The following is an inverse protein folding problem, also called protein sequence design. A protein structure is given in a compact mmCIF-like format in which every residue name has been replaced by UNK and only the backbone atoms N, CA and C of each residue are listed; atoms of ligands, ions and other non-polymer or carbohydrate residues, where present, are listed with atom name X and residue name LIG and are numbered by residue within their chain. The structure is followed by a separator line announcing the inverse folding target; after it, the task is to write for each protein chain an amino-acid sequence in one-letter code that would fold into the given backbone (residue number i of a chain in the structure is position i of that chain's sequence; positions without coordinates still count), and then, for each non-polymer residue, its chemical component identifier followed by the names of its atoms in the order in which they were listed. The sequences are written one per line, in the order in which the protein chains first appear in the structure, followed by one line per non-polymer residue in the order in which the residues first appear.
data_IF_152033303721
#
_entry.id   IF_152033303721
#
_cell.length_a   1.000
_cell.length_b   1.000
_cell.length_c   1.000
_cell.angle_alpha   90.00
_cell.angle_beta   90.00
_cell.angle_gamma   90.00
#
_symmetry.space_group_name_H-M   'P 1'
#
loop_
_entity.id
_entity.type
_entity.pdbx_description
1 polymer ?
#
# COMPACT_ATOMS: atom_id res chain seq x y z
N UNK A 1 -17.14 -11.86 -25.83
CA UNK A 1 -16.19 -12.30 -25.81
C UNK A 1 -14.90 -12.08 -24.50
N UNK A 2 -15.34 -12.34 -23.50
CA UNK A 2 -14.83 -11.93 -21.87
C UNK A 2 -13.76 -13.37 -22.44
N UNK A 3 -12.28 -13.07 -22.28
CA UNK A 3 -11.07 -13.97 -22.20
C UNK A 3 -10.79 -13.83 -20.61
N UNK A 4 -10.91 -15.62 -19.96
CA UNK A 4 -10.39 -15.72 -19.31
C UNK A 4 -8.87 -15.02 -18.25
N UNK A 5 -9.13 -14.46 -17.29
CA UNK A 5 -7.68 -13.52 -17.05
C UNK A 5 -7.38 -14.65 -15.89
N UNK A 6 -6.38 -15.50 -16.38
CA UNK A 6 -5.73 -16.94 -15.37
C UNK A 6 -4.77 -15.20 -14.53
N UNK A 7 -5.62 -16.06 -13.50
CA UNK A 7 -4.67 -14.98 -12.22
C UNK A 7 -3.85 -16.49 -11.41
N UNK A 8 -2.53 -15.60 -11.66
CA UNK A 8 -1.13 -16.55 -10.54
C UNK A 8 -1.47 -16.84 -8.96
N UNK A 9 -1.98 -18.23 -8.80
CA UNK A 9 -2.16 -18.20 -7.40
C UNK A 9 -0.65 -18.61 -6.86
N UNK A 10 -0.51 -18.44 -5.59
CA UNK A 10 0.38 -18.82 -4.43
C UNK A 10 1.73 -19.70 -5.11
N UNK A 11 2.79 -18.61 -5.92
CA UNK A 11 4.08 -18.89 -5.96
C UNK A 11 5.12 -19.68 -5.63
N UNK A 12 5.32 -19.56 -4.03
CA UNK A 12 5.81 -19.72 -2.91
C UNK A 12 5.90 -21.36 -2.64
N UNK A 13 6.35 -21.94 -1.75
CA UNK A 13 5.93 -23.12 -0.76
C UNK A 13 5.23 -22.47 0.13
N UNK A 14 4.90 -23.42 0.92
CA UNK A 14 3.37 -23.30 2.13
C UNK A 14 4.61 -22.04 3.29
N UNK A 15 3.80 -21.42 4.16
CA UNK A 15 4.75 -20.62 4.66
C UNK A 15 4.06 -20.96 6.19
N UNK A 16 4.69 -21.50 7.22
CA UNK A 16 4.57 -21.72 8.12
C UNK A 16 5.62 -20.80 9.51
N UNK A 17 4.65 -20.08 9.80
CA UNK A 17 5.43 -18.59 10.81
C UNK A 17 5.86 -19.29 12.02
N UNK A 18 6.65 -19.01 12.84
CA UNK A 18 7.01 -19.29 14.12
C UNK A 18 6.51 -18.01 15.00
N UNK A 19 6.18 -18.19 16.68
CA UNK A 19 5.22 -17.57 17.30
C UNK A 19 6.51 -15.92 17.41
N UNK A 20 7.81 -16.46 17.14
CA UNK A 20 8.93 -15.78 17.14
C UNK A 20 8.46 -14.71 15.92
N UNK A 21 8.90 -14.90 14.55
CA UNK A 21 8.31 -14.35 13.55
C UNK A 21 6.96 -13.38 13.70
N UNK A 22 5.81 -14.12 14.04
CA UNK A 22 4.65 -13.12 14.14
C UNK A 22 4.76 -12.32 15.07
N UNK A 23 5.66 -12.55 16.36
CA UNK A 23 5.30 -11.21 17.41
C UNK A 23 6.34 -9.91 16.58
N UNK A 24 7.86 -10.54 15.74
CA UNK A 24 8.46 -9.54 15.05
C UNK A 24 7.50 -8.91 14.08
N UNK A 25 6.69 -9.63 13.51
CA UNK A 25 5.50 -8.75 12.29
C UNK A 25 4.83 -7.89 12.97
N UNK A 26 4.18 -8.55 13.75
CA UNK A 26 3.24 -7.27 14.86
C UNK A 26 4.21 -6.20 15.40
N UNK A 27 5.19 -6.20 15.55
CA UNK A 27 5.96 -5.35 16.26
C UNK A 27 6.30 -4.20 15.02
N UNK A 28 6.76 -5.09 13.76
CA UNK A 28 6.70 -4.00 12.78
C UNK A 28 5.55 -3.36 12.40
N UNK A 29 4.36 -3.95 11.91
CA UNK A 29 3.26 -3.33 11.89
C UNK A 29 2.56 -2.24 12.76
N UNK A 30 2.98 -2.20 13.89
CA UNK A 30 2.75 -1.72 14.65
C UNK A 30 3.04 -0.28 15.07
N UNK A 31 4.88 -0.62 14.39
CA UNK A 31 5.73 0.70 15.00
C UNK A 31 5.74 1.58 13.23
N UNK A 32 5.20 0.91 12.22
CA UNK A 32 4.97 1.45 11.17
C UNK A 32 3.92 2.58 11.36
N UNK A 33 2.41 1.76 11.59
CA UNK A 33 1.26 2.39 11.81
C UNK A 33 1.66 3.57 12.85
N UNK A 34 2.49 3.94 14.00
CA UNK A 34 2.53 4.76 14.38
C UNK A 34 3.02 6.02 14.05
N UNK A 35 4.25 5.81 13.59
CA UNK A 35 5.10 6.56 12.50
C UNK A 35 4.22 7.24 11.00
N UNK A 36 2.92 6.49 10.90
CA UNK A 36 2.51 6.69 9.57
C UNK A 36 1.07 7.85 9.90
N UNK A 37 0.54 8.13 11.44
CA UNK A 37 -0.14 8.30 12.19
C UNK A 37 0.49 9.70 12.48
N UNK A 38 1.46 9.49 12.88
CA UNK A 38 2.40 10.94 13.05
C UNK A 38 2.70 11.79 11.89
N UNK A 39 2.57 10.97 10.61
CA UNK A 39 2.77 11.81 9.38
C UNK A 39 1.50 12.36 8.55
N UNK A 40 0.29 11.55 9.33
CA UNK A 40 -0.95 12.04 8.89
C UNK A 40 -1.18 13.32 9.61
N UNK A 41 -1.10 13.10 11.22
CA UNK A 41 -1.31 14.38 12.09
C UNK A 41 -0.98 15.88 11.67
N UNK A 42 0.47 15.50 11.06
CA UNK A 42 1.07 16.48 10.59
C UNK A 42 0.60 17.26 9.16
N UNK A 43 0.32 16.54 8.50
CA UNK A 43 -0.64 16.72 7.41
C UNK A 43 -1.84 17.26 7.58
N UNK A 44 -3.07 16.81 8.33
CA UNK A 44 -4.04 17.68 9.14
C UNK A 44 -3.64 19.07 10.14
N UNK A 45 -2.39 19.23 10.94
CA UNK A 45 -2.15 20.57 11.53
C UNK A 45 -2.06 21.55 10.53
N UNK A 46 -0.69 21.24 9.40
CA UNK A 46 0.20 21.99 8.42
C UNK A 46 -0.40 22.32 7.26
N UNK A 47 -0.84 21.41 6.73
CA UNK A 47 -1.65 21.88 5.52
C UNK A 47 -2.83 22.39 4.92
N UNK A 48 -3.94 22.03 6.31
CA UNK A 48 -4.74 22.32 5.84
C UNK A 48 -6.01 21.80 4.79
N UNK A 49 -5.73 20.12 4.86
CA UNK A 49 -5.81 19.67 3.85
C UNK A 49 -5.46 19.68 2.40
N UNK A 50 -4.87 20.83 2.42
CA UNK A 50 -4.12 21.37 0.99
C UNK A 50 -3.05 20.67 0.41
N UNK A 51 -3.18 20.21 -0.85
CA UNK A 51 -2.15 19.98 -1.55
C UNK A 51 -1.09 20.78 -2.37
N UNK A 52 0.10 20.68 -1.90
CA UNK A 52 1.09 21.43 -2.32
C UNK A 52 0.96 20.93 -3.60
N UNK A 53 1.01 21.77 -4.74
CA UNK A 53 1.07 21.56 -6.25
C UNK A 53 2.66 21.49 -6.56
N UNK A 54 3.51 22.24 -5.97
CA UNK A 54 4.98 22.66 -6.14
C UNK A 54 5.48 21.38 -5.92
N UNK A 55 5.11 20.75 -4.70
CA UNK A 55 5.48 19.52 -4.30
C UNK A 55 4.96 18.20 -5.07
N UNK A 56 3.78 18.37 -5.25
CA UNK A 56 3.27 16.98 -5.58
C UNK A 56 2.61 17.32 -6.99
N UNK A 57 2.80 16.38 -7.43
CA UNK A 57 2.25 16.24 -9.22
C UNK A 57 1.12 15.08 -9.45
N UNK A 58 0.01 15.55 -9.91
CA UNK A 58 -1.12 14.65 -9.92
C UNK A 58 -0.91 13.79 -10.73
N UNK A 59 -0.68 12.46 -10.69
CA UNK A 59 -0.85 11.01 -11.39
C UNK A 59 -2.05 10.82 -12.08
N UNK A 60 -3.07 10.76 -11.31
CA UNK A 60 -4.81 9.75 -11.41
C UNK A 60 -5.72 10.32 -10.82
N UNK A 61 -6.86 10.56 -11.36
CA UNK A 61 -8.29 10.60 -10.75
C UNK A 61 -8.78 9.54 -10.65
N UNK A 62 -9.51 9.14 -9.88
CA UNK A 62 -11.18 8.01 -9.86
C UNK A 62 -11.36 8.65 -9.16
N UNK A 63 -13.02 8.38 -9.62
CA UNK A 63 -13.88 9.08 -8.62
C UNK A 63 -13.50 10.64 -7.95
N UNK A 64 -13.65 10.48 -6.45
CA UNK A 64 -13.46 11.69 -5.96
C UNK A 64 -12.04 11.37 -4.86
N UNK A 65 -11.59 10.62 -5.75
CA UNK A 65 -10.05 9.91 -5.36
C UNK A 65 -8.50 10.92 -6.08
N UNK A 66 -7.59 11.25 -5.67
CA UNK A 66 -6.45 12.08 -6.46
C UNK A 66 -5.67 11.24 -5.70
N UNK A 67 -4.68 10.85 -6.47
CA UNK A 67 -3.38 10.44 -6.74
C UNK A 67 -2.06 11.16 -7.15
N UNK A 68 -1.20 11.12 -6.45
CA UNK A 68 0.09 12.27 -6.56
C UNK A 68 1.17 11.37 -6.35
N UNK A 69 2.45 12.28 -7.30
CA UNK A 69 3.63 11.41 -6.74
C UNK A 69 4.15 12.78 -6.42
N UNK A 70 5.29 12.73 -5.38
CA UNK A 70 6.41 13.48 -5.06
C UNK A 70 7.25 14.02 -5.83
N UNK A 71 7.57 15.20 -6.49
CA UNK A 71 8.28 16.04 -7.45
C UNK A 71 9.47 15.96 -6.24
N UNK A 72 10.79 15.50 -6.79
CA UNK A 72 11.89 15.75 -6.06
C UNK A 72 12.49 16.95 -6.80
N UNK A 73 12.48 17.97 -5.62
CA UNK A 73 13.29 19.15 -5.18
C UNK A 73 14.81 19.01 -5.22
N UNK A 74 16.02 18.75 -6.15
CA UNK A 74 17.05 18.93 -6.17
C UNK A 74 17.60 20.52 -6.33
N UNK A 75 18.25 20.96 -5.36
CA UNK A 75 19.06 22.34 -5.26
C UNK A 75 19.97 21.80 -6.49
N UNK A 76 20.20 22.42 -7.70
CA UNK A 76 21.41 22.14 -8.34
C UNK A 76 22.80 23.29 -7.71
N UNK A 77 23.65 22.90 -8.29
CA UNK A 77 25.13 23.58 -7.43
C UNK A 77 25.24 25.00 -7.89
N UNK A 78 23.88 25.42 -9.22
CA UNK A 78 24.10 26.90 -9.25
C UNK A 78 22.64 27.82 -8.00
N UNK A 79 21.95 27.22 -7.38
CA UNK A 79 21.22 27.19 -6.51
C UNK A 79 19.86 27.64 -6.78
N UNK A 80 19.64 26.46 -8.40
CA UNK A 80 18.78 26.87 -9.11
C UNK A 80 17.69 25.42 -8.66
N UNK A 81 16.34 25.68 -8.22
CA UNK A 81 15.59 24.59 -8.22
C UNK A 81 15.06 23.63 -9.23
N UNK A 82 15.68 22.12 -9.24
CA UNK A 82 15.26 22.03 -11.01
C UNK A 82 13.91 21.01 -10.50
N UNK A 83 13.09 20.94 -10.87
CA UNK A 83 11.72 19.98 -11.10
C UNK A 83 11.82 19.07 -11.76
N UNK A 84 12.51 18.13 -11.22
CA UNK A 84 12.75 16.67 -12.05
C UNK A 84 12.07 15.77 -11.46
N UNK A 85 11.13 15.30 -12.32
CA UNK A 85 10.53 14.12 -12.36
C UNK A 85 11.64 13.14 -12.67
N UNK A 86 12.39 12.98 -13.58
CA UNK A 86 13.52 12.18 -13.92
C UNK A 86 14.30 11.37 -12.99
N UNK A 87 14.16 11.66 -12.00
CA UNK A 87 15.58 11.01 -11.24
C UNK A 87 14.65 9.71 -10.57
N UNK A 88 13.64 10.39 -9.77
CA UNK A 88 12.48 9.26 -8.94
C UNK A 88 12.19 7.79 -9.86
N UNK A 89 11.86 7.86 -11.30
CA UNK A 89 11.64 7.14 -12.53
C UNK A 89 13.19 6.13 -12.93
N UNK A 90 14.06 7.25 -12.61
CA UNK A 90 15.40 6.29 -12.93
C UNK A 90 15.64 5.67 -11.55
N UNK A 91 15.83 6.13 -10.21
CA UNK A 91 16.09 5.48 -9.66
C UNK A 91 14.55 4.34 -8.98
N UNK A 92 13.60 4.42 -9.79
CA UNK A 92 12.49 3.09 -9.34
C UNK A 92 12.16 3.46 -8.14
N UNK A 93 11.86 4.45 -7.71
CA UNK A 93 11.39 4.53 -6.07
C UNK A 93 10.85 6.04 -6.23
N UNK A 94 9.67 5.73 -5.92
CA UNK A 94 8.33 7.25 -6.17
C UNK A 94 7.72 7.07 -4.41
N UNK A 95 7.59 8.24 -3.98
CA UNK A 95 6.44 8.66 -2.75
C UNK A 95 5.40 8.76 -3.27
N UNK A 96 4.30 8.57 -2.96
CA UNK A 96 2.84 8.90 -3.39
C UNK A 96 2.34 9.29 -2.33
N UNK A 97 0.95 9.79 -2.72
CA UNK A 97 0.16 10.21 -1.75
C UNK A 97 -1.18 10.12 -2.26
N UNK A 98 -2.11 9.64 -1.98
CA UNK A 98 -3.36 10.07 -2.43
C UNK A 98 -4.39 10.46 -1.44
N UNK A 99 -5.33 11.11 -1.28
CA UNK A 99 -6.28 11.88 -0.60
C UNK A 99 -7.89 12.05 -1.66
N UNK A 100 -8.93 12.19 -0.90
CA UNK A 100 -10.69 12.01 -1.69
C UNK A 100 -11.54 11.57 -0.44
N UNK A 101 -12.61 11.49 -0.89
CA UNK A 101 -13.45 10.62 -0.01
C UNK A 101 -13.99 9.67 -0.59
N UNK A 102 -14.80 8.52 -0.03
CA UNK A 102 -15.57 7.19 -0.21
C UNK A 102 -16.86 7.36 -0.01
N UNK A 103 -17.61 6.83 -0.36
CA UNK A 103 -18.92 7.04 0.19
C UNK A 103 -19.45 5.50 0.75
N UNK A 104 -20.13 5.89 2.15
CA UNK A 104 -20.43 4.80 3.26
C UNK A 104 -19.99 5.15 4.10
N UNK A 105 -20.33 4.37 5.18
CA UNK A 105 -19.36 4.39 6.41
C UNK A 105 -18.00 3.87 7.26
N UNK A 106 -17.53 4.33 7.70
CA UNK A 106 -16.30 3.95 8.42
C UNK A 106 -15.81 3.10 8.12
N UNK A 107 -16.80 1.42 8.84
CA UNK A 107 -16.50 0.02 9.56
C UNK A 107 -17.15 -0.24 7.71
N UNK A 108 -17.75 -0.34 6.95
CA UNK A 108 -17.88 -0.47 5.34
C UNK A 108 -16.77 -0.25 4.82
N UNK A 109 -16.04 0.85 4.51
CA UNK A 109 -14.87 1.04 3.63
C UNK A 109 -13.82 0.09 4.43
N UNK A 110 -13.70 0.03 5.55
CA UNK A 110 -12.52 -0.74 6.36
C UNK A 110 -12.64 -2.16 5.38
N UNK A 111 -13.65 -2.67 6.09
CA UNK A 111 -14.34 -3.96 5.32
C UNK A 111 -14.21 -4.26 4.16
N UNK A 112 -14.31 -3.64 3.26
CA UNK A 112 -14.00 -3.47 1.55
C UNK A 112 -12.74 -3.70 1.54
N UNK A 113 -11.52 -3.11 2.84
CA UNK A 113 -10.16 -3.34 2.56
C UNK A 113 -9.72 -5.10 3.09
N UNK A 114 -10.20 -5.48 3.80
CA UNK A 114 -9.89 -6.70 3.97
C UNK A 114 -10.27 -8.16 3.26
N UNK A 115 -8.99 -8.56 3.12
CA UNK A 115 -8.90 -9.57 2.38
C UNK A 115 -8.49 -11.01 3.16
N UNK A 116 -8.89 -11.41 3.64
CA UNK A 116 -8.38 -12.63 4.54
C UNK A 116 -7.81 -13.97 3.86
N UNK A 117 -8.38 -14.20 2.82
CA UNK A 117 -8.02 -15.41 1.60
C UNK A 117 -7.48 -14.90 0.59
N UNK A 118 -6.87 -15.95 -0.02
CA UNK A 118 -6.41 -15.68 -1.13
C UNK A 118 -7.59 -15.62 -1.92
N UNK A 119 -8.91 -16.12 -2.28
CA UNK A 119 -10.09 -16.02 -3.28
C UNK A 119 -10.64 -14.52 -2.72
N UNK A 120 -10.73 -14.18 -1.69
CA UNK A 120 -11.35 -12.49 -1.12
C UNK A 120 -10.32 -11.94 -2.41
N UNK A 121 -9.13 -11.91 -2.10
CA UNK A 121 -7.56 -11.74 -2.88
C UNK A 121 -7.94 -11.49 -4.35
N UNK A 122 -7.94 -12.55 -4.84
CA UNK A 122 -8.53 -12.73 -6.34
C UNK A 122 -9.62 -11.86 -6.70
N UNK A 123 -10.67 -11.92 -6.20
CA UNK A 123 -11.64 -11.58 -6.25
C UNK A 123 -11.59 -10.03 -6.27
N UNK A 124 -11.32 -9.52 -5.49
CA UNK A 124 -10.80 -8.09 -5.42
C UNK A 124 -9.69 -7.35 -5.76
N UNK A 125 -8.99 -8.17 -6.70
CA UNK A 125 -7.99 -7.83 -8.02
C UNK A 125 -8.83 -7.53 -8.96
N UNK A 126 -9.90 -8.69 -9.40
CA UNK A 126 -10.87 -8.17 -10.85
C UNK A 126 -11.03 -7.09 -11.18
N UNK A 127 -10.93 -6.16 -9.80
CA UNK A 127 -11.24 -4.32 -10.30
C UNK A 127 -9.99 -3.39 -9.65
N UNK A 128 -9.18 -4.53 -9.86
CA UNK A 128 -7.75 -3.99 -10.03
C UNK A 128 -6.79 -4.18 -11.63
N UNK A 129 -7.39 -3.17 -12.54
CA UNK A 129 -6.67 -3.43 -14.09
C UNK A 129 -5.27 -4.04 -14.26
N UNK A 130 -4.07 -3.49 -13.69
CA UNK A 130 -3.17 -4.30 -13.31
C UNK A 130 -2.85 -5.46 -12.62
N UNK A 131 -3.32 -5.96 -11.69
CA UNK A 131 -3.22 -7.35 -10.72
C UNK A 131 -3.37 -8.54 -11.75
N UNK A 132 -2.16 -9.17 -11.57
CA UNK A 132 -2.54 -10.00 -11.99
C UNK A 132 -1.99 -11.52 -11.08
N UNK A 133 -1.95 -11.51 -9.58
CA UNK A 133 -1.62 -12.38 -9.26
C UNK A 133 -2.34 -12.04 -7.89
N UNK A 134 -2.57 -12.56 -6.60
CA UNK A 134 -2.22 -12.49 -5.33
C UNK A 134 -2.30 -13.58 -4.46
N UNK A 135 -2.13 -13.72 -3.86
CA UNK A 135 -2.64 -14.58 -2.28
C UNK A 135 -1.84 -14.30 -0.83
N UNK A 136 -2.77 -14.58 0.16
CA UNK A 136 -2.25 -15.01 1.72
C UNK A 136 -1.26 -15.70 1.60
N UNK A 137 0.17 -15.59 2.06
CA UNK A 137 0.75 -16.26 2.71
C UNK A 137 0.64 -17.32 4.08
N UNK A 138 0.51 -16.53 4.94
CA UNK A 138 0.18 -16.76 6.48
C UNK A 138 -0.35 -15.71 6.69
N UNK A 139 -1.31 -16.02 7.90
CA UNK A 139 -2.06 -15.22 8.87
C UNK A 139 -0.69 -15.32 9.83
N UNK A 140 -1.00 -14.09 10.60
CA UNK A 140 -0.39 -13.71 11.76
C UNK A 140 -1.38 -13.36 12.83
N UNK A 141 -2.40 -12.16 12.44
CA UNK A 141 -3.29 -12.39 13.51
C UNK A 141 -4.36 -12.40 12.54
N UNK A 142 -5.44 -13.40 13.00
CA UNK A 142 -6.74 -13.67 13.09
C UNK A 142 -8.08 -12.78 13.20
N UNK A 143 -8.59 -12.21 12.52
CA UNK A 143 -10.14 -11.37 13.22
C UNK A 143 -10.74 -12.29 13.86
N UNK A 144 -11.60 -11.46 14.92
CA UNK A 144 -12.37 -12.17 16.35
C UNK A 144 -13.43 -11.65 15.58
N UNK A 145 -14.46 -12.40 16.49
CA UNK A 145 -15.78 -11.73 16.62
C UNK A 145 -15.94 -10.42 17.23
N UNK A 146 -15.60 -10.01 17.82
CA UNK A 146 -15.07 -9.00 18.89
C UNK A 146 -14.10 -7.89 18.00
N UNK A 147 -13.53 -8.16 16.79
CA UNK A 147 -12.38 -7.56 16.44
C UNK A 147 -12.53 -8.18 14.82
N UNK A 148 -13.81 -8.36 14.20
CA UNK A 148 -13.61 -8.90 12.58
C UNK A 148 -12.92 -8.58 11.85
N UNK A 149 -12.57 -6.65 11.93
CA UNK A 149 -11.73 -6.02 11.02
C UNK A 149 -10.29 -6.06 11.28
N UNK A 150 -9.35 -6.46 12.32
CA UNK A 150 -8.79 -6.29 13.31
C UNK A 150 -7.83 -7.91 12.42
N UNK A 151 -6.92 -7.34 11.60
CA UNK A 151 -6.06 -8.38 10.72
C UNK A 151 -4.78 -8.37 10.43
N UNK A 152 -3.87 -9.04 10.46
CA UNK A 152 -2.58 -8.92 10.36
C UNK A 152 -1.73 -10.28 9.69
N UNK A 153 -1.55 -10.03 7.82
CA UNK A 153 -1.15 -11.38 7.40
C UNK A 153 0.08 -11.34 6.19
N UNK A 154 0.64 -12.05 6.03
CA UNK A 154 1.64 -12.05 4.57
C UNK A 154 1.10 -12.04 3.88
N UNK A 155 1.61 -11.77 2.79
CA UNK A 155 0.77 -11.65 1.31
C UNK A 155 1.47 -11.08 0.46
N UNK A 156 1.22 -11.88 -0.72
CA UNK A 156 2.15 -11.38 -2.19
C UNK A 156 1.04 -11.03 -3.04
N UNK A 157 1.51 -9.63 -3.74
CA UNK A 157 0.95 -9.63 -5.00
C UNK A 157 1.72 -9.76 -6.65
N UNK A 158 1.42 -9.61 -7.64
CA UNK A 158 1.96 -9.58 -8.88
C UNK A 158 1.11 -8.41 -9.70
N UNK A 159 1.84 -6.95 -10.33
CA UNK A 159 1.52 -6.49 -11.23
C UNK A 159 1.98 -6.78 -12.21
N UNK A 160 1.08 -6.31 -13.50
CA UNK A 160 1.59 -6.16 -15.03
C UNK A 160 1.20 -4.61 -15.47
N UNK A 161 2.52 -3.93 -15.19
CA UNK A 161 2.65 -2.25 -15.70
C UNK A 161 3.43 -1.72 -17.04
N UNK A 162 2.22 -1.28 -17.48
CA UNK A 162 2.21 -1.13 -19.41
C UNK A 162 3.50 -0.72 -19.42
N UNK A 163 4.48 0.30 -18.74
CA UNK A 163 5.63 0.80 -18.90
C UNK A 163 6.79 -0.22 -18.52
N UNK A 164 6.79 -1.07 -18.04
CA UNK A 164 7.75 -2.36 -17.62
C UNK A 164 7.84 -3.55 -18.26
N UNK A 165 8.91 -3.78 -18.33
CA UNK A 165 10.01 -4.89 -19.40
C UNK A 165 9.15 -6.51 -18.80
N UNK A 166 8.96 -6.23 -17.57
CA UNK A 166 8.89 -7.16 -16.85
C UNK A 166 7.64 -6.97 -15.18
N UNK A 167 6.71 -8.39 -15.13
CA UNK A 167 6.19 -7.71 -14.15
C UNK A 167 6.71 -7.58 -12.33
N UNK A 168 6.18 -7.14 -11.75
CA UNK A 168 6.59 -6.95 -10.72
C UNK A 168 5.66 -7.49 -9.48
N UNK A 169 6.61 -8.21 -8.50
CA UNK A 169 5.78 -8.61 -7.67
C UNK A 169 6.50 -7.96 -6.12
N UNK A 170 5.40 -8.07 -5.42
CA UNK A 170 5.40 -7.61 -3.70
C UNK A 170 5.22 -8.79 -2.94
N UNK A 171 6.00 -8.57 -1.73
CA UNK A 171 6.15 -9.70 -0.78
C UNK A 171 5.84 -8.56 1.12
N UNK A 172 4.26 -8.83 1.12
CA UNK A 172 4.37 -7.64 2.22
C UNK A 172 3.43 -7.74 3.44
N UNK A 173 3.75 -7.60 5.00
CA UNK A 173 2.53 -7.56 5.24
C UNK A 173 1.42 -6.77 5.28
N UNK A 174 0.49 -7.26 5.15
CA UNK A 174 -1.14 -6.28 5.24
C UNK A 174 -1.59 -6.13 6.83
N UNK A 175 -1.64 -4.96 7.29
CA UNK A 175 -2.79 -4.99 8.68
C UNK A 175 -3.91 -3.94 8.37
N UNK A 176 -5.31 -4.46 9.30
CA UNK A 176 -6.12 -3.67 8.87
C UNK A 176 -6.60 -3.17 10.87
N UNK A 177 -7.63 -2.37 10.47
CA UNK A 177 -8.20 -2.33 11.69
C UNK A 177 -8.87 -0.92 12.15
N UNK A 178 -9.20 -0.54 13.44
CA UNK A 178 -9.30 0.92 14.06
C UNK A 178 -8.32 0.78 14.84
N UNK A 179 -8.01 2.23 15.09
CA UNK A 179 -6.95 2.84 15.97
C UNK A 179 -7.86 4.41 15.98
N UNK A 180 -7.19 5.79 17.43
CA UNK A 180 -7.39 6.68 17.70
C UNK A 180 -6.07 7.12 17.10
N UNK A 181 -6.41 8.85 16.63
CA UNK A 181 -6.06 9.89 16.63
C UNK A 181 -5.18 10.45 18.15
N UNK A 182 -4.26 11.32 18.31
CA UNK A 182 -4.06 12.42 19.35
C UNK A 182 -5.29 12.92 20.02
N UNK A 183 -6.39 13.38 19.11
CA UNK A 183 -7.26 14.06 19.62
C UNK A 183 -8.46 12.70 19.86
N UNK A 184 -8.40 11.54 20.02
CA UNK A 184 -9.29 10.58 20.23
C UNK A 184 -10.18 9.97 19.10
N UNK A 185 -9.98 10.56 18.33
CA UNK A 185 -11.24 10.89 17.22
C UNK A 185 -10.55 8.93 16.59
N UNK A 186 -12.06 8.30 16.29
CA UNK A 186 -11.68 7.02 16.08
C UNK A 186 -11.60 6.99 14.60
N UNK A 187 -10.11 6.26 13.55
CA UNK A 187 -10.42 5.98 12.60
C UNK A 187 -9.94 4.63 11.91
N UNK A 188 -10.31 3.88 10.86
CA UNK A 188 -10.40 2.91 10.30
C UNK A 188 -8.20 3.40 9.23
N UNK A 189 -7.72 1.94 9.72
CA UNK A 189 -6.37 1.94 8.97
C UNK A 189 -6.45 0.36 7.96
N UNK A 190 -5.55 0.60 6.94
CA UNK A 190 -4.75 -0.36 6.39
C UNK A 190 -3.39 0.24 6.11
N UNK A 191 -2.44 -1.09 6.35
CA UNK A 191 -1.02 -0.48 5.95
C UNK A 191 -0.32 -1.89 5.24
N UNK A 192 0.05 -1.54 3.95
CA UNK A 192 1.18 -2.27 3.62
C UNK A 192 3.02 -1.84 3.73
N UNK A 193 3.41 -2.78 4.26
CA UNK A 193 5.04 -3.20 4.40
C UNK A 193 5.59 -4.06 3.99
N UNK A 194 6.82 -3.74 3.25
CA UNK A 194 7.63 -5.12 2.35
C UNK A 194 8.30 -5.74 3.21
N UNK A 195 8.08 -7.15 3.07
CA UNK A 195 9.18 -7.88 4.15
C UNK A 195 10.04 -9.08 3.17
N UNK A 196 11.25 -9.31 3.42
CA UNK A 196 11.56 -10.44 2.74
C UNK A 196 11.44 -11.94 4.16
N UNK A 197 11.16 -12.75 3.33
CA UNK A 197 11.96 -14.35 3.80
C UNK A 197 12.31 -15.39 2.64
N UNK A 198 13.59 -15.70 3.74
CA UNK A 198 13.76 -16.59 2.24
C UNK A 198 13.31 -17.58 1.76
N UNK A 199 11.65 -18.03 2.09
CA UNK A 199 10.72 -18.99 1.45
C UNK A 199 9.97 -18.45 0.37
N UNK A 200 10.26 -16.69 0.23
CA UNK A 200 9.74 -15.99 -0.63
C UNK A 200 10.66 -15.74 -1.13
N UNK A 201 11.59 -16.08 -2.25
CA UNK A 201 12.82 -16.14 -3.31
C UNK A 201 12.25 -15.37 -4.16
N UNK A 202 13.07 -14.51 -5.03
CA UNK A 202 12.33 -14.08 -6.56
C UNK A 202 11.82 -15.04 -7.18
N UNK A 203 11.25 -14.67 -8.12
CA UNK A 203 10.31 -15.52 -8.77
C UNK A 203 10.94 -15.16 -10.76
N UNK A 204 11.19 -15.83 -11.31
CA UNK A 204 12.09 -15.72 -12.57
C UNK A 204 10.91 -14.80 -13.40
N UNK A 205 11.58 -13.90 -14.21
CA UNK A 205 10.94 -13.07 -15.10
C UNK A 205 9.53 -11.86 -14.74
N UNK A 206 9.97 -11.81 -13.51
CA UNK A 206 9.76 -10.94 -12.57
C UNK A 206 10.94 -9.51 -11.84
N UNK A 207 10.17 -8.69 -11.45
CA UNK A 207 11.10 -7.96 -10.19
C UNK A 207 10.70 -7.82 -9.17
N UNK A 208 11.13 -8.39 -8.05
CA UNK A 208 10.92 -7.80 -6.56
C UNK A 208 11.06 -6.21 -6.50
N UNK A 209 9.64 -5.91 -6.33
CA UNK A 209 9.31 -4.50 -6.05
C UNK A 209 9.51 -4.61 -4.29
N UNK A 210 9.51 -2.80 -3.65
CA UNK A 210 8.99 -3.12 -2.48
C UNK A 210 8.08 -2.07 -2.06
N UNK A 211 6.78 -2.40 -1.43
CA UNK A 211 5.52 -1.33 -0.83
C UNK A 211 5.49 -1.12 0.80
N UNK A 212 5.83 0.53 0.76
CA UNK A 212 5.29 0.90 2.07
C UNK A 212 4.35 1.93 2.68
N UNK A 213 3.21 1.85 2.13
CA UNK A 213 2.07 2.39 2.01
C UNK A 213 1.24 2.46 3.15
N UNK A 214 0.40 3.18 3.67
CA UNK A 214 -0.62 3.20 4.68
C UNK A 214 -1.79 4.23 3.80
N UNK A 215 -3.00 3.85 4.69
CA UNK A 215 -4.61 4.19 4.35
C UNK A 215 -5.13 4.64 5.37
N UNK A 216 -5.39 5.80 5.52
CA UNK A 216 -6.30 5.93 6.65
C UNK A 216 -7.44 6.28 6.72
N UNK A 217 -8.78 6.27 6.97
CA UNK A 217 -10.03 6.26 6.68
C UNK A 217 -10.75 7.29 8.33
N UNK A 218 -11.26 8.39 8.08
CA UNK A 218 -11.91 9.16 8.46
C UNK A 218 -13.37 9.44 8.56
N UNK A 219 -14.09 9.03 9.15
CA UNK A 219 -15.64 9.36 9.19
C UNK A 219 -16.14 10.77 9.43
N UNK A 220 -15.98 11.82 7.82
CA UNK A 220 -16.21 12.64 8.12
C UNK A 220 -17.49 13.39 8.21
N UNK A 221 -18.65 12.61 7.66
CA UNK A 221 -20.20 12.36 8.50
C UNK A 221 -20.76 11.49 7.71
N UNK A 222 -22.06 11.38 8.18
CA UNK A 222 -23.36 10.05 7.43
C UNK A 222 -23.09 9.77 6.00
N UNK A 223 -22.90 8.47 5.71
CA UNK A 223 -22.11 8.25 4.13
C UNK A 223 -20.84 9.01 3.70
N UNK A 224 -20.61 9.60 4.57
CA UNK A 224 -18.93 10.11 3.83
C UNK A 224 -17.52 9.68 4.70
N UNK A 225 -16.71 9.01 4.26
CA UNK A 225 -15.34 8.93 4.62
C UNK A 225 -14.09 9.92 4.04
N UNK A 226 -13.37 10.36 4.17
CA UNK A 226 -12.47 10.99 4.07
C UNK A 226 -11.16 9.53 4.26
N UNK A 227 -10.48 9.59 3.00
CA UNK A 227 -9.51 8.42 2.87
C UNK A 227 -8.05 9.60 2.70
N UNK A 228 -7.15 9.21 3.29
CA UNK A 228 -5.48 9.91 2.67
C UNK A 228 -4.65 8.52 2.79
N UNK A 229 -4.15 8.54 2.10
CA UNK A 229 -2.70 7.22 2.12
C UNK A 229 -1.14 8.00 1.81
N UNK A 230 -0.46 7.27 2.24
CA UNK A 230 0.76 8.25 1.49
C UNK A 230 1.28 6.71 1.81
N UNK A 231 2.97 6.79 1.32
CA UNK A 231 4.16 6.13 1.35
C UNK A 231 5.11 5.89 0.00
N UNK A 232 6.13 5.21 0.19
CA UNK A 232 6.79 4.75 -0.85
C UNK A 232 6.65 3.55 -1.76
N UNK A 233 6.99 3.35 -3.24
CA UNK A 233 6.53 2.56 -3.68
C UNK A 233 8.40 2.24 -4.42
N UNK A 234 9.06 1.04 -4.48
CA UNK A 234 9.84 0.75 -4.61
C UNK A 234 9.87 0.04 -6.12
N UNK A 235 9.52 0.34 -7.43
CA UNK A 235 9.72 -0.68 -8.67
C UNK A 235 10.50 -2.17 -8.80
N UNK A 236 11.95 -1.66 -8.12
CA UNK A 236 13.32 -2.91 -7.70
C UNK A 236 13.49 -2.33 -9.25
N UNK A 237 15.15 -2.94 -9.43
CA UNK A 237 16.02 -2.80 -10.40
C UNK A 237 16.02 -4.34 -11.41
N UNK A 238 15.80 -4.25 -12.69
CA UNK A 238 16.37 -5.33 -13.44
C UNK A 238 17.94 -5.48 -13.71
N UNK A 239 18.07 -6.56 -12.78
CA UNK A 239 19.77 -6.86 -12.85
C UNK A 239 19.94 -7.24 -14.19
N UNK A 240 20.79 -6.16 -15.00
CA UNK A 240 21.53 -6.67 -16.53
C UNK A 240 22.20 -7.53 -15.46
N UNK A 241 22.20 -9.03 -16.33
CA UNK A 241 22.93 -10.17 -16.54
C UNK A 241 23.88 -9.89 -17.64
N UNK A 242 25.19 -9.40 -17.06
CA UNK A 242 25.93 -9.24 -18.29
C UNK A 242 26.29 -10.81 -18.52
#
# INVERSE_FOLDING_TARGET
MGGNKSFLMNPFPPMELSSGDKEQLQKTATGFLRESLQSYETYLKNDVRKVDERRWKPIKMKENLRSYLEREVRTTTDGNFSMMNEASERAGTSVTMCVGTMQGNLEDVVYGTVSSTSEDMCFNATYIDDLTGAAVLATVVEPTIEEPLQTLALKWMEVDLPLHSNKRDFVFIEATGFTQLANGERVGYRLMYSIGFPQTAELPNRVRATVNVFFLFRQDHDQCVDMFASGVIANGQTSNRS
#
